data_IF_520871015348
#
_entry.id   IF_520871015348
#
_cell.length_a   1.000
_cell.length_b   1.000
_cell.length_c   1.000
_cell.angle_alpha   90.00
_cell.angle_beta   90.00
_cell.angle_gamma   90.00
#
_symmetry.space_group_name_H-M   'P 1'
#
loop_
_entity.id
_entity.type
_entity.pdbx_description
1 polymer ?
#
# COMPACT_ATOMS: atom_id res chain seq x y z
N UNK A 1 21.64 22.16 2.55
CA UNK A 1 21.21 20.67 2.64
C UNK A 1 19.99 20.20 1.89
N UNK A 2 19.56 19.31 1.25
CA UNK A 2 18.34 19.18 0.19
C UNK A 2 18.38 17.41 0.96
N UNK A 3 16.82 17.55 1.75
CA UNK A 3 16.76 15.66 1.83
C UNK A 3 15.62 15.38 1.35
N UNK A 4 15.12 14.31 1.14
CA UNK A 4 14.38 13.60 0.04
C UNK A 4 14.37 12.35 -0.13
N UNK A 5 13.41 11.52 -1.22
CA UNK A 5 13.93 10.37 -1.14
C UNK A 5 13.09 10.09 -3.01
N UNK A 6 14.23 10.15 -4.16
CA UNK A 6 13.61 10.56 -5.61
C UNK A 6 13.24 8.77 -5.81
N UNK A 7 13.07 7.73 -5.21
CA UNK A 7 12.37 6.41 -5.05
C UNK A 7 10.75 6.64 -4.95
N UNK A 8 10.65 7.30 -3.61
CA UNK A 8 9.45 7.69 -4.25
C UNK A 8 8.36 8.75 -4.20
N UNK A 9 7.31 9.03 -4.24
CA UNK A 9 6.19 10.18 -5.17
C UNK A 9 6.97 11.53 -5.08
N UNK A 10 7.03 12.05 -6.49
CA UNK A 10 7.40 13.37 -6.61
C UNK A 10 6.38 14.43 -6.14
N UNK A 11 6.84 15.85 -6.35
CA UNK A 11 5.56 17.18 -6.07
C UNK A 11 4.44 16.50 -6.90
N UNK A 12 2.97 16.62 -6.29
CA UNK A 12 1.89 16.77 -7.20
C UNK A 12 1.99 17.69 -8.04
N UNK A 13 1.64 17.55 -9.80
CA UNK A 13 1.78 18.37 -10.52
C UNK A 13 0.12 18.27 -11.04
N UNK A 14 -0.87 19.46 -11.03
CA UNK A 14 -2.00 19.58 -11.58
C UNK A 14 -2.08 19.40 -13.30
N UNK A 15 -0.93 20.35 -13.61
CA UNK A 15 -1.43 20.61 -14.82
C UNK A 15 -0.34 19.48 -15.78
N UNK A 16 -1.30 18.92 -16.79
CA UNK A 16 -0.18 18.17 -17.48
C UNK A 16 0.56 18.64 -18.31
N UNK A 17 0.43 19.66 -18.93
CA UNK A 17 1.34 20.82 -19.74
C UNK A 17 3.08 21.10 -18.64
N UNK A 18 2.45 21.35 -17.35
CA UNK A 18 3.37 21.50 -16.67
C UNK A 18 4.61 20.54 -15.86
N UNK A 19 3.53 19.44 -16.03
CA UNK A 19 4.17 17.66 -15.42
C UNK A 19 5.11 17.34 -16.88
N UNK A 20 4.65 17.64 -18.19
CA UNK A 20 5.47 17.73 -19.50
C UNK A 20 6.52 18.55 -19.61
N UNK A 21 6.66 19.57 -19.00
CA UNK A 21 7.43 20.66 -18.82
C UNK A 21 8.31 20.13 -17.89
N UNK A 22 8.68 19.49 -17.48
CA UNK A 22 9.54 18.68 -16.07
C UNK A 22 9.11 18.93 -14.77
N UNK A 23 8.51 19.63 -14.37
CA UNK A 23 7.31 20.14 -13.06
C UNK A 23 7.68 19.06 -12.05
N UNK A 24 7.42 18.13 -12.24
CA UNK A 24 7.00 16.74 -11.41
C UNK A 24 8.68 16.08 -11.24
N UNK A 25 9.43 16.82 -11.81
CA UNK A 25 10.94 16.78 -11.46
C UNK A 25 11.49 17.49 -10.42
N UNK A 26 11.78 16.58 -9.12
CA UNK A 26 11.97 17.32 -8.05
C UNK A 26 13.20 18.16 -8.11
N UNK A 27 13.57 18.80 -7.36
CA UNK A 27 15.20 19.60 -6.91
C UNK A 27 16.17 18.48 -6.84
N UNK A 28 15.68 17.25 -5.79
CA UNK A 28 16.56 16.21 -5.37
C UNK A 28 16.93 15.59 -6.45
N UNK A 29 15.73 14.86 -6.91
CA UNK A 29 15.79 14.02 -8.46
C UNK A 29 17.07 14.72 -9.62
N UNK A 30 17.00 16.06 -9.68
CA UNK A 30 17.85 16.67 -10.66
C UNK A 30 19.08 16.60 -9.99
N UNK A 31 19.26 17.12 -9.27
CA UNK A 31 20.66 16.83 -8.17
C UNK A 31 21.51 15.74 -8.18
N UNK A 32 20.92 14.65 -8.12
CA UNK A 32 21.40 13.18 -8.11
C UNK A 32 21.62 12.86 -9.28
N UNK A 33 21.11 12.67 -10.17
CA UNK A 33 20.98 13.30 -12.03
C UNK A 33 22.36 13.75 -12.64
N UNK A 34 22.33 15.01 -11.83
CA UNK A 34 23.72 15.94 -12.36
C UNK A 34 25.11 15.10 -11.49
N UNK A 35 25.27 14.35 -10.56
CA UNK A 35 26.43 13.48 -9.89
C UNK A 35 26.97 14.05 -8.28
N UNK A 36 25.39 15.16 -7.97
CA UNK A 36 25.88 15.97 -7.03
C UNK A 36 26.07 14.53 -5.41
N UNK A 37 27.28 14.99 -4.70
CA UNK A 37 27.26 14.09 -3.60
C UNK A 37 26.04 13.78 -2.73
N UNK A 38 26.07 12.39 -2.84
CA UNK A 38 24.21 11.78 -2.28
C UNK A 38 25.03 11.09 -0.95
N UNK A 39 24.50 11.47 0.45
CA UNK A 39 24.37 10.16 1.28
C UNK A 39 23.25 9.41 1.05
N UNK A 40 23.36 8.36 1.46
CA UNK A 40 22.04 7.83 1.82
C UNK A 40 21.78 6.92 3.34
N UNK A 41 20.65 7.11 3.89
CA UNK A 41 20.36 6.69 4.43
C UNK A 41 19.64 5.30 5.08
N UNK A 42 20.53 4.38 5.30
CA UNK A 42 20.25 2.70 4.91
C UNK A 42 20.02 2.26 5.96
N UNK A 43 20.05 2.61 7.16
CA UNK A 43 19.05 1.80 8.58
C UNK A 43 18.05 2.19 8.76
N UNK A 44 16.90 1.80 8.84
CA UNK A 44 15.59 1.41 8.77
C UNK A 44 14.73 1.14 10.46
N UNK A 45 13.74 2.07 10.82
CA UNK A 45 13.58 1.53 12.48
C UNK A 45 11.73 1.80 12.13
N UNK A 46 11.20 1.63 11.02
CA UNK A 46 9.40 1.01 11.07
C UNK A 46 9.44 -0.19 10.79
N UNK A 47 9.39 -0.80 9.20
CA UNK A 47 8.99 -1.80 9.09
C UNK A 47 9.74 -2.84 9.41
N UNK A 48 8.08 -3.98 9.82
CA UNK A 48 9.30 -5.08 10.40
C UNK A 48 9.85 -5.82 9.14
N UNK A 49 11.23 -6.32 9.14
CA UNK A 49 12.12 -6.81 8.39
C UNK A 49 11.72 -7.43 7.12
N UNK A 50 10.85 -8.25 7.46
CA UNK A 50 10.36 -9.00 5.97
C UNK A 50 9.50 -8.21 5.40
N UNK A 51 8.75 -6.46 5.19
CA UNK A 51 8.33 -5.75 4.69
C UNK A 51 9.34 -5.13 4.35
N UNK A 52 10.06 -4.94 4.46
CA UNK A 52 11.50 -4.19 4.32
C UNK A 52 12.17 -4.92 3.37
N UNK A 53 12.37 -6.25 3.15
CA UNK A 53 13.09 -6.87 2.29
C UNK A 53 12.88 -6.59 0.83
N UNK A 54 11.65 -7.08 0.15
CA UNK A 54 11.51 -6.61 -1.11
C UNK A 54 11.71 -5.12 -1.61
N UNK A 55 11.30 -4.09 -0.76
CA UNK A 55 11.40 -2.46 -1.25
C UNK A 55 12.62 -2.53 -0.80
N UNK A 56 13.51 -2.77 -0.23
CA UNK A 56 14.66 -2.73 -0.32
C UNK A 56 15.32 -3.25 -1.28
N UNK A 57 15.44 -4.85 -1.66
CA UNK A 57 16.08 -5.35 -3.37
C UNK A 57 15.44 -4.24 -4.04
N UNK A 58 14.21 -4.52 -4.28
CA UNK A 58 13.71 -3.64 -5.66
C UNK A 58 14.52 -2.51 -5.89
N UNK A 59 13.72 -1.32 -4.94
CA UNK A 59 14.03 0.41 -4.80
C UNK A 59 15.09 0.47 -4.30
N UNK A 60 16.35 0.01 -3.58
CA UNK A 60 17.75 0.47 -2.64
C UNK A 60 18.42 -0.18 -2.97
N UNK A 61 18.55 -1.48 -4.52
CA UNK A 61 19.68 -2.22 -4.42
C UNK A 61 20.24 -2.63 -3.07
N UNK A 62 19.13 -3.31 -2.33
CA UNK A 62 19.47 -4.36 -1.30
C UNK A 62 19.93 -3.18 0.00
N UNK A 63 20.42 -2.14 -0.22
CA UNK A 63 21.30 -1.52 0.65
C UNK A 63 20.13 -1.11 2.09
N UNK A 64 18.90 -1.23 2.16
CA UNK A 64 18.66 -0.76 3.59
C UNK A 64 18.82 -2.07 4.74
N UNK A 65 18.85 -1.79 5.41
CA UNK A 65 19.27 -2.68 6.94
C UNK A 65 18.32 -2.16 7.96
N UNK A 66 17.75 -2.77 8.80
CA UNK A 66 16.60 -3.05 9.76
C UNK A 66 17.67 -2.71 10.99
N UNK A 67 17.14 -1.53 11.47
CA UNK A 67 17.96 -1.39 12.98
C UNK A 67 16.79 -1.64 14.28
N UNK A 68 15.61 -2.27 13.88
CA UNK A 68 14.91 -3.06 14.84
C UNK A 68 15.18 -4.51 14.70
N UNK A 69 14.59 -5.35 15.44
CA UNK A 69 14.37 -6.86 15.12
C UNK A 69 12.71 -7.15 14.95
N UNK A 70 12.66 -8.45 14.42
CA UNK A 70 11.39 -8.84 13.61
C UNK A 70 10.49 -8.50 15.21
N UNK A 71 10.95 -9.29 16.73
CA UNK A 71 10.05 -9.20 17.79
C UNK A 71 9.60 -8.11 18.54
N UNK A 72 10.45 -6.48 17.82
CA UNK A 72 9.80 -5.30 18.02
C UNK A 72 8.05 -4.77 17.25
N UNK A 73 8.24 -5.71 16.12
CA UNK A 73 6.87 -5.59 15.28
C UNK A 73 6.34 -7.17 15.46
N UNK A 74 5.52 -7.72 16.42
CA UNK A 74 4.80 -8.65 16.44
C UNK A 74 3.96 -8.52 15.43
N UNK A 75 3.24 -9.54 14.51
CA UNK A 75 2.38 -9.71 13.40
C UNK A 75 1.25 -9.81 14.53
N UNK A 76 0.13 -8.81 14.07
CA UNK A 76 -0.93 -8.04 14.30
C UNK A 76 -1.84 -9.52 14.62
N UNK A 77 -2.63 -9.39 15.70
CA UNK A 77 -3.49 -11.00 16.18
C UNK A 77 -4.99 -10.30 15.56
N UNK A 78 -5.62 -12.19 15.34
CA UNK A 78 -6.89 -11.40 14.34
C UNK A 78 -7.02 -12.17 13.07
N UNK A 79 -6.42 -11.23 12.32
CA UNK A 79 -5.99 -11.90 11.22
C UNK A 79 -5.13 -13.13 10.78
N UNK A 80 -5.35 -14.39 9.87
CA UNK A 80 -4.60 -15.21 10.12
C UNK A 80 -3.85 -15.15 8.98
N UNK A 81 -2.52 -14.85 9.33
CA UNK A 81 -1.03 -14.48 8.46
C UNK A 81 -0.74 -15.98 8.21
N UNK A 82 -0.18 -15.97 6.42
CA UNK A 82 -0.22 -16.88 5.70
C UNK A 82 1.51 -17.47 6.34
N UNK A 83 2.23 -16.78 7.19
CA UNK A 83 3.18 -17.03 8.23
C UNK A 83 3.47 -15.54 9.23
N UNK A 84 3.12 -16.14 10.46
CA UNK A 84 3.23 -15.53 11.53
C UNK A 84 4.56 -14.69 11.80
N UNK A 85 5.75 -15.53 11.29
CA UNK A 85 6.55 -14.73 11.17
C UNK A 85 6.92 -13.68 9.74
N UNK A 86 6.29 -13.35 9.04
CA UNK A 86 6.22 -13.09 8.43
C UNK A 86 5.01 -12.04 8.06
N UNK A 87 4.65 -10.98 8.33
CA UNK A 87 3.17 -10.44 8.28
C UNK A 87 3.21 -9.61 7.50
N UNK A 88 3.24 -10.52 6.01
CA UNK A 88 2.67 -9.79 5.00
C UNK A 88 1.62 -10.78 4.13
N UNK A 89 0.40 -10.29 3.89
CA UNK A 89 -0.26 -11.35 2.88
C UNK A 89 -0.46 -10.81 1.65
N UNK A 90 -0.86 -10.96 0.60
CA UNK A 90 -1.60 -11.60 -0.35
C UNK A 90 -2.67 -11.67 -0.96
N UNK A 91 -3.76 -11.07 -0.57
CA UNK A 91 -5.27 -11.64 -1.05
C UNK A 91 -5.74 -11.31 -2.39
N UNK A 92 -5.31 -12.02 -2.91
CA UNK A 92 -5.91 -12.62 -4.74
C UNK A 92 -8.04 -12.15 -4.52
N UNK A 93 -8.29 -11.56 -5.92
CA UNK A 93 -9.41 -10.79 -6.16
C UNK A 93 -9.58 -11.20 -7.59
N UNK A 94 -10.75 -12.23 -7.96
CA UNK A 94 -11.20 -12.13 -9.19
C UNK A 94 -12.19 -11.26 -9.59
N UNK A 95 -12.96 -9.95 -8.69
CA UNK A 95 -13.62 -8.90 -8.95
C UNK A 95 -13.78 -7.80 -9.89
N UNK A 96 -14.32 -7.51 -10.76
CA UNK A 96 -14.05 -6.72 -11.64
C UNK A 96 -13.83 -5.22 -11.17
N UNK A 97 -13.08 -4.24 -11.89
CA UNK A 97 -13.47 -2.77 -11.77
C UNK A 97 -14.28 -2.15 -12.59
N UNK A 98 -14.89 -1.43 -11.42
CA UNK A 98 -15.76 -0.24 -12.34
C UNK A 98 -15.12 1.42 -12.19
N UNK A 99 -16.12 2.20 -12.96
CA UNK A 99 -15.85 3.32 -13.26
C UNK A 99 -16.89 4.10 -12.26
N UNK A 100 -16.33 5.06 -11.24
CA UNK A 100 -17.35 6.15 -10.80
C UNK A 100 -17.80 6.64 -11.29
N UNK A 101 -18.63 6.95 -10.95
CA UNK A 101 -20.12 7.98 -11.38
C UNK A 101 -19.74 8.96 -12.03
N UNK A 102 -18.83 9.49 -11.57
CA UNK A 102 -18.59 11.15 -12.16
C UNK A 102 -17.29 10.73 -13.10
N UNK A 103 -16.90 9.75 -13.69
CA UNK A 103 -16.16 8.96 -14.88
C UNK A 103 -14.89 9.01 -14.78
N UNK A 104 -14.27 9.56 -13.64
CA UNK A 104 -13.45 10.32 -13.15
C UNK A 104 -11.99 9.16 -12.50
N UNK A 105 -12.77 7.90 -11.65
CA UNK A 105 -11.92 7.34 -11.19
C UNK A 105 -12.39 6.09 -11.11
N UNK A 106 -11.77 4.99 -10.67
CA UNK A 106 -12.04 3.58 -10.78
C UNK A 106 -12.22 3.27 -9.02
N UNK A 107 -13.28 2.32 -9.19
CA UNK A 107 -13.15 1.52 -7.67
C UNK A 107 -13.59 -0.14 -7.87
N UNK A 108 -13.66 -0.58 -6.90
CA UNK A 108 -13.57 -2.12 -6.90
C UNK A 108 -14.81 -2.55 -5.77
N UNK A 109 -15.66 -3.12 -5.79
CA UNK A 109 -16.58 -3.53 -4.71
C UNK A 109 -16.12 -4.51 -4.00
N UNK A 110 -15.60 -5.51 -4.40
CA UNK A 110 -15.09 -6.45 -3.71
C UNK A 110 -13.96 -6.86 -3.01
N UNK A 111 -12.89 -6.08 -3.67
CA UNK A 111 -11.47 -5.46 -2.97
C UNK A 111 -12.01 -4.74 -1.99
N UNK A 112 -13.25 -3.80 -1.76
CA UNK A 112 -13.50 -2.94 -0.61
C UNK A 112 -14.15 -3.78 0.08
N UNK A 113 -15.34 -4.83 -0.06
CA UNK A 113 -15.61 -5.61 0.67
C UNK A 113 -15.03 -6.68 1.75
N UNK A 114 -13.62 -7.11 0.73
CA UNK A 114 -12.51 -7.55 1.65
C UNK A 114 -11.86 -6.75 2.58
N UNK A 115 -11.62 -5.66 2.50
CA UNK A 115 -10.99 -4.42 3.35
C UNK A 115 -11.41 -4.39 4.00
N UNK A 116 -12.88 -4.37 4.20
CA UNK A 116 -13.76 -4.02 5.24
C UNK A 116 -13.51 -5.28 6.47
N UNK A 117 -14.03 -6.37 6.16
CA UNK A 117 -13.65 -8.00 6.35
C UNK A 117 -12.36 -8.06 7.43
N UNK A 118 -11.15 -7.58 6.60
CA UNK A 118 -9.98 -7.55 6.90
C UNK A 118 -9.68 -6.85 8.21
N UNK A 119 -10.54 -5.48 7.99
CA UNK A 119 -10.43 -4.72 9.37
C UNK A 119 -10.77 -5.58 10.45
N UNK A 120 -12.47 -5.94 10.34
CA UNK A 120 -13.00 -6.57 11.31
C UNK A 120 -12.38 -7.49 12.40
N UNK A 121 -11.35 -8.20 11.54
CA UNK A 121 -10.63 -9.51 11.67
C UNK A 121 -9.64 -9.02 12.36
N UNK A 122 -8.81 -7.82 12.02
CA UNK A 122 -7.60 -7.25 12.88
C UNK A 122 -8.18 -6.65 14.18
N UNK A 123 -9.51 -6.10 13.99
CA UNK A 123 -9.77 -5.57 15.31
C UNK A 123 -10.24 -6.41 16.45
N UNK A 124 -10.71 -7.62 16.08
CA UNK A 124 -11.26 -9.04 16.72
C UNK A 124 -10.16 -9.68 17.90
N UNK A 125 -8.99 -9.40 17.13
CA UNK A 125 -7.50 -9.57 17.83
C UNK A 125 -7.41 -8.98 19.29
N UNK A 126 -7.86 -7.76 19.38
CA UNK A 126 -8.23 -6.86 20.15
C UNK A 126 -6.50 -5.87 20.86
N UNK A 127 -5.24 -6.29 19.89
CA UNK A 127 -4.20 -5.75 19.92
C UNK A 127 -4.03 -4.57 19.04
N UNK A 128 -5.21 -4.14 17.93
CA UNK A 128 -4.71 -2.90 17.41
C UNK A 128 -6.19 -2.02 17.60
N UNK A 129 -6.41 -0.78 17.64
CA UNK A 129 -7.06 0.15 17.73
C UNK A 129 -7.35 0.61 16.11
N UNK A 130 -8.52 1.19 15.68
CA UNK A 130 -8.61 1.71 14.72
C UNK A 130 -7.74 2.67 14.02
N UNK A 131 -7.34 3.74 14.87
CA UNK A 131 -6.35 4.26 14.86
C UNK A 131 -5.10 3.88 13.84
N UNK A 132 -4.39 2.51 14.38
CA UNK A 132 -3.50 2.11 14.17
C UNK A 132 -3.38 0.94 13.02
N UNK A 133 -4.72 1.18 11.68
CA UNK A 133 -5.06 0.95 10.63
C UNK A 133 -4.86 1.49 9.38
N UNK A 134 -4.64 1.39 8.89
CA UNK A 134 -4.58 2.50 7.53
C UNK A 134 -4.93 1.19 6.28
N UNK A 135 -6.46 2.13 5.59
CA UNK A 135 -6.41 1.46 4.28
C UNK A 135 -6.12 2.53 3.06
N UNK A 136 -5.12 2.35 2.27
CA UNK A 136 -4.69 2.40 1.20
C UNK A 136 -5.10 2.00 -0.12
N UNK A 137 -5.12 2.61 -0.56
CA UNK A 137 -5.79 2.85 -2.69
C UNK A 137 -5.15 3.76 -3.28
N UNK A 138 -4.64 3.84 -4.92
CA UNK A 138 -4.56 4.70 -5.58
C UNK A 138 -4.89 5.24 -6.29
N UNK A 139 -6.72 4.88 -5.78
CA UNK A 139 -7.68 5.56 -6.34
C UNK A 139 -8.79 6.32 -5.60
N UNK A 140 -9.43 7.94 -6.19
CA UNK A 140 -10.26 8.28 -5.23
C UNK A 140 -11.69 7.73 -4.85
N UNK A 141 -11.92 7.23 -6.69
CA UNK A 141 -12.91 6.23 -6.75
C UNK A 141 -13.06 5.41 -5.14
N UNK A 142 -11.94 4.67 -5.08
CA UNK A 142 -12.06 3.61 -3.91
C UNK A 142 -12.18 4.15 -2.67
N UNK A 143 -11.65 4.91 -2.48
CA UNK A 143 -11.38 6.23 -0.95
C UNK A 143 -12.73 6.32 -0.71
N UNK A 144 -14.04 6.99 -1.83
CA UNK A 144 -15.13 7.45 -1.57
C UNK A 144 -15.83 6.37 -0.93
N UNK A 145 -15.76 5.06 -1.84
CA UNK A 145 -16.71 3.65 -1.61
C UNK A 145 -15.93 3.07 -0.19
N UNK A 146 -14.88 3.16 0.46
CA UNK A 146 -14.50 2.97 1.52
C UNK A 146 -15.15 3.54 2.46
N UNK A 147 -15.15 4.45 2.35
CA UNK A 147 -15.45 5.47 3.20
C UNK A 147 -17.08 5.13 3.50
N UNK A 148 -17.63 4.93 2.34
CA UNK A 148 -19.26 5.12 2.32
C UNK A 148 -19.60 3.61 2.96
N UNK A 149 -18.62 2.75 3.16
CA UNK A 149 -18.91 1.48 3.13
C UNK A 149 -18.69 1.27 4.43
N UNK A 150 -17.66 1.72 5.35
CA UNK A 150 -16.96 1.82 6.60
C UNK A 150 -18.56 2.67 7.70
N UNK A 151 -18.74 3.67 7.09
CA UNK A 151 -19.96 4.78 7.60
C UNK A 151 -21.31 4.11 7.68
N UNK A 152 -21.77 2.91 6.81
CA UNK A 152 -22.56 2.57 7.10
C UNK A 152 -22.39 0.94 7.77
N UNK A 153 -21.09 0.58 7.84
CA UNK A 153 -20.96 -0.39 9.07
C UNK A 153 -20.93 -0.29 10.23
N UNK A 154 -20.82 0.60 10.27
CA UNK A 154 -20.76 1.03 11.95
C UNK A 154 -20.47 3.08 12.65
N UNK A 155 -19.92 3.35 11.65
CA UNK A 155 -19.75 4.77 11.50
C UNK A 155 -18.14 5.08 11.73
N UNK A 156 -17.60 5.89 11.95
CA UNK A 156 -16.25 6.64 12.00
C UNK A 156 -16.02 8.15 12.83
N UNK A 157 -17.12 8.18 13.16
CA UNK A 157 -17.17 9.90 14.46
C UNK A 157 -16.94 8.73 15.60
N UNK A 158 -16.80 9.91 17.13
CA UNK A 158 -15.95 9.71 18.21
C UNK A 158 -17.61 8.65 18.64
N UNK A 159 -16.63 7.47 19.46
CA UNK A 159 -17.44 6.43 19.76
C UNK A 159 -17.98 5.80 19.14
N UNK A 160 -17.54 5.50 17.39
CA UNK A 160 -17.99 4.96 16.50
C UNK A 160 -17.23 3.65 16.64
N UNK A 161 -17.07 2.19 16.14
CA UNK A 161 -16.46 1.13 15.92
C UNK A 161 -14.58 1.48 15.13
N UNK A 162 -15.36 2.37 13.69
CA UNK A 162 -13.50 2.38 13.10
C UNK A 162 -13.39 4.56 13.45
N UNK A 163 -13.78 4.71 14.65
CA UNK A 163 -12.97 6.03 15.08
C UNK A 163 -11.39 5.90 14.74
N UNK A 164 -10.68 6.52 14.35
CA UNK A 164 -9.67 6.68 13.92
C UNK A 164 -9.11 6.09 12.65
N UNK A 165 -10.01 5.17 12.14
CA UNK A 165 -9.58 4.31 10.99
C UNK A 165 -9.17 5.50 9.86
N UNK A 166 -7.74 5.09 9.16
CA UNK A 166 -7.75 6.32 8.11
C UNK A 166 -7.61 5.47 6.68
N UNK A 167 -8.69 6.13 5.83
CA UNK A 167 -8.65 5.46 4.79
C UNK A 167 -8.02 6.73 3.87
N UNK A 168 -7.38 6.71 2.86
CA UNK A 168 -6.68 7.66 2.29
C UNK A 168 -6.13 7.45 0.33
N UNK A 169 -5.88 7.92 -0.78
CA UNK A 169 -5.26 7.56 -1.35
C UNK A 169 -3.98 7.63 -1.05
N UNK A 170 -2.82 7.00 -1.40
CA UNK A 170 -1.40 6.80 -1.84
C UNK A 170 -0.26 8.04 -1.37
N UNK A 171 -1.05 8.89 -2.59
CA UNK A 171 -0.59 10.44 -2.28
C UNK A 171 -1.13 11.31 -1.29
N UNK A 172 -1.78 10.99 -0.07
CA UNK A 172 -2.68 11.57 0.57
C UNK A 172 -1.68 10.26 1.86
N UNK A 173 -1.12 9.52 1.80
CA UNK A 173 -0.47 8.70 2.70
C UNK A 173 0.89 8.83 3.32
N UNK A 174 1.46 9.85 2.39
CA UNK A 174 3.23 10.60 2.08
C UNK A 174 3.50 10.71 3.29
N UNK A 175 4.47 10.20 3.65
CA UNK A 175 4.63 10.66 5.45
C UNK A 175 4.33 10.24 6.60
N UNK A 176 2.95 9.33 6.39
CA UNK A 176 2.45 8.73 7.33
C UNK A 176 3.06 7.40 7.64
N UNK A 177 2.51 6.81 8.90
CA UNK A 177 3.07 4.81 9.04
C UNK A 177 1.55 4.63 9.66
N UNK A 178 1.57 3.36 10.06
CA UNK A 178 0.43 2.62 10.98
C UNK A 178 1.00 1.36 10.94
N UNK A 179 0.33 0.53 11.92
CA UNK A 179 1.00 -0.51 12.21
C UNK A 179 0.41 -1.21 11.52
N UNK A 180 -0.54 -1.46 10.89
CA UNK A 180 -1.48 -2.00 9.71
C UNK A 180 -1.49 -1.72 8.36
N UNK A 181 -1.24 -1.80 7.42
CA UNK A 181 -1.48 -1.03 6.22
C UNK A 181 -2.38 -2.34 5.62
N UNK A 182 -3.67 -1.99 5.03
CA UNK A 182 -4.67 -2.72 4.01
C UNK A 182 -3.96 -1.57 2.83
N UNK A 183 -3.30 -2.23 1.84
CA UNK A 183 -3.38 -1.58 0.15
C UNK A 183 -4.32 -2.36 -0.83
N UNK A 184 -5.65 -2.00 -1.39
CA UNK A 184 -6.54 -2.09 -2.16
C UNK A 184 -6.01 -1.91 -3.88
N UNK A 185 -5.48 -2.14 -4.49
CA UNK A 185 -5.68 -1.89 -6.09
C UNK A 185 -6.13 -1.69 -7.10
N UNK A 186 -7.62 -2.09 -6.77
CA UNK A 186 -8.25 -1.68 -8.00
C UNK A 186 -8.61 -2.55 -9.01
N UNK A 187 -7.54 -2.39 -9.68
CA UNK A 187 -7.46 -2.49 -11.01
C UNK A 187 -7.48 -4.15 -11.32
N UNK A 188 -8.84 -4.34 -12.29
CA UNK A 188 -9.35 -5.86 -12.53
C UNK A 188 -10.12 -5.50 -13.95
N UNK A 189 -8.77 -5.88 -15.08
CA UNK A 189 -10.00 -5.94 -16.45
C UNK A 189 -9.03 -6.62 -17.18
N UNK A 190 -9.37 -7.35 -17.75
CA UNK A 190 -8.87 -7.95 -19.32
C UNK A 190 -8.02 -7.70 -20.26
N UNK A 191 -8.01 -5.99 -20.23
CA UNK A 191 -6.70 -5.88 -21.19
C UNK A 191 -5.42 -5.18 -20.77
N UNK A 192 -5.66 -5.69 -19.12
CA UNK A 192 -4.26 -5.17 -18.34
C UNK A 192 -3.60 -4.10 -18.46
N UNK A 193 -4.70 -3.07 -18.06
CA UNK A 193 -4.51 -1.80 -17.76
C UNK A 193 -4.50 -1.70 -16.65
N UNK A 194 -3.21 -1.17 -16.13
CA UNK A 194 -2.47 -0.56 -14.57
C UNK A 194 -3.03 0.70 -14.64
N UNK A 195 -2.90 1.65 -15.04
CA UNK A 195 -3.47 3.32 -14.96
C UNK A 195 -2.44 3.59 -13.83
N UNK A 196 -3.08 3.94 -12.79
CA UNK A 196 -1.67 4.62 -12.16
C UNK A 196 -0.82 3.82 -10.85
N UNK A 197 -1.45 2.48 -11.12
CA UNK A 197 -0.68 1.26 -10.73
C UNK A 197 1.06 1.17 -11.27
N UNK A 198 0.90 1.38 -12.36
CA UNK A 198 1.99 1.46 -13.47
C UNK A 198 3.54 2.56 -12.76
N UNK A 199 2.94 3.40 -11.92
CA UNK A 199 3.56 4.63 -10.83
C UNK A 199 4.33 3.61 -9.90
N UNK A 200 5.67 2.92 -10.05
CA UNK A 200 6.08 2.33 -8.87
C UNK A 200 6.65 2.61 -7.40
N UNK A 201 6.64 4.05 -7.36
CA UNK A 201 7.24 5.07 -6.81
C UNK A 201 5.89 5.04 -5.56
N UNK A 202 4.24 5.17 -6.22
CA UNK A 202 3.26 5.23 -5.32
C UNK A 202 3.18 3.73 -4.59
N UNK A 203 3.94 2.38 -5.34
CA UNK A 203 4.11 0.93 -4.73
C UNK A 203 4.86 1.34 -3.52
N UNK A 204 6.11 1.38 -4.13
CA UNK A 204 7.11 1.97 -2.86
C UNK A 204 6.67 2.62 -1.77
N UNK A 205 5.65 3.47 -1.88
CA UNK A 205 5.52 4.41 -0.48
C UNK A 205 4.28 3.96 -0.11
N UNK A 206 3.50 3.26 -1.20
CA UNK A 206 1.90 2.23 0.04
C UNK A 206 2.61 1.27 1.05
N UNK A 207 3.46 0.09 -0.07
CA UNK A 207 4.24 -0.90 1.12
C UNK A 207 4.89 -0.51 2.49
N UNK A 208 5.60 0.78 2.33
CA UNK A 208 6.47 1.06 3.35
C UNK A 208 6.10 2.14 4.27
N UNK A 209 4.61 2.12 4.40
CA UNK A 209 3.46 2.74 5.33
C UNK A 209 3.53 1.71 6.61
N UNK A 210 3.78 0.31 5.91
CA UNK A 210 3.31 -0.49 7.33
C UNK A 210 4.39 -0.47 8.25
N UNK A 211 4.17 -0.88 9.80
CA UNK A 211 5.49 -1.07 10.97
C UNK A 211 5.37 -2.32 10.85
N UNK A 212 3.88 -3.11 11.63
CA UNK A 212 4.28 -4.49 11.90
C UNK A 212 2.89 -5.92 10.39
N UNK A 213 2.07 -4.91 9.55
CA UNK A 213 1.40 -5.47 9.17
C UNK A 213 1.21 -5.04 7.73
N UNK A 214 1.62 -5.94 6.67
CA UNK A 214 1.13 -5.47 5.30
C UNK A 214 0.07 -6.53 4.68
N UNK A 215 -1.11 -6.21 4.28
CA UNK A 215 -1.93 -6.90 3.39
C UNK A 215 -2.28 -6.14 2.27
N UNK A 216 -2.38 -6.74 0.82
CA UNK A 216 -2.34 -6.51 -0.58
C UNK A 216 -3.37 -7.20 -1.02
N UNK A 217 -4.62 -6.54 -1.60
CA UNK A 217 -6.00 -7.10 -2.08
C UNK A 217 -5.82 -6.70 -3.62
N UNK A 218 -6.02 -7.64 -4.60
CA UNK A 218 -5.76 -7.21 -5.69
C UNK A 218 -5.84 -8.46 -6.94
N UNK A 219 -6.20 -8.01 -7.85
CA UNK A 219 -6.35 -8.72 -9.35
C UNK A 219 -4.89 -9.43 -9.69
N UNK A 220 -4.42 -10.72 -9.28
CA UNK A 220 -3.16 -11.08 -9.94
C UNK A 220 -2.98 -10.65 -11.47
N UNK A 221 -4.07 -11.32 -12.43
CA UNK A 221 -3.47 -11.01 -13.75
C UNK A 221 -3.17 -9.79 -14.10
N UNK A 222 -4.32 -8.92 -13.40
CA UNK A 222 -3.80 -7.41 -14.12
C UNK A 222 -2.43 -6.79 -13.34
N UNK A 223 -2.32 -7.26 -12.22
CA UNK A 223 -0.99 -7.18 -11.74
C UNK A 223 0.16 -7.59 -12.43
N UNK A 224 -0.10 -8.61 -12.89
CA UNK A 224 1.27 -8.99 -13.77
C UNK A 224 1.68 -8.38 -15.15
N UNK A 225 0.60 -7.52 -15.24
CA UNK A 225 1.28 -6.65 -16.30
C UNK A 225 2.16 -5.58 -16.31
N UNK A 226 2.61 -5.44 -14.89
CA UNK A 226 3.92 -4.49 -14.63
C UNK A 226 4.84 -5.46 -14.19
N UNK A 227 5.81 -5.40 -14.58
CA UNK A 227 7.38 -5.81 -14.08
C UNK A 227 7.37 -5.73 -12.58
N UNK A 228 7.34 -4.39 -12.02
CA UNK A 228 7.40 -4.29 -10.77
C UNK A 228 6.41 -4.88 -9.91
N UNK A 229 5.30 -4.75 -10.08
CA UNK A 229 4.15 -5.65 -9.83
C UNK A 229 3.99 -7.26 -10.10
N UNK A 230 4.36 -7.83 -10.97
CA UNK A 230 4.86 -9.24 -11.22
C UNK A 230 5.90 -10.01 -10.07
N UNK A 231 7.06 -8.74 -10.15
CA UNK A 231 7.74 -9.25 -9.00
C UNK A 231 7.98 -9.35 -7.48
N UNK A 232 6.69 -8.14 -7.24
CA UNK A 232 6.14 -8.12 -5.85
C UNK A 232 5.17 -9.59 -5.86
N UNK A 233 4.83 -9.90 -6.49
CA UNK A 233 3.78 -11.14 -6.17
C UNK A 233 4.45 -12.83 -7.18
N UNK A 234 5.55 -12.20 -7.56
CA UNK A 234 6.78 -13.73 -6.94
C UNK A 234 7.10 -13.90 -6.20
N UNK A 235 7.76 -13.07 -5.61
CA UNK A 235 8.80 -12.63 -4.16
C UNK A 235 7.48 -13.29 -2.84
N UNK A 236 5.92 -12.61 -3.45
CA UNK A 236 4.86 -13.50 -2.66
C UNK A 236 4.66 -14.76 -2.06
N UNK A 237 4.92 -15.00 -3.65
CA UNK A 237 4.63 -16.48 -4.39
C UNK A 237 5.45 -17.42 -3.34
N UNK A 238 6.74 -17.26 -3.57
CA UNK A 238 8.10 -18.11 -3.22
C UNK A 238 7.99 -18.18 -2.03
N UNK A 239 7.51 -17.34 -0.86
CA UNK A 239 7.35 -17.43 0.07
C UNK A 239 6.27 -17.87 1.05
N UNK A 240 5.12 -18.35 0.10
CA UNK A 240 3.95 -18.72 0.41
C UNK A 240 3.07 -17.69 0.96
N UNK A 241 3.04 -16.61 0.60
CA UNK A 241 2.41 -15.38 1.29
C UNK A 241 1.04 -14.95 1.07
N UNK A 242 0.19 -16.09 0.04
CA UNK A 242 -0.96 -15.86 -0.71
C UNK A 242 -1.96 -16.11 0.42
N UNK A 243 -2.84 -15.59 0.66
CA UNK A 243 -3.89 -15.59 1.66
C UNK A 243 -5.60 -16.25 0.99
N UNK A 244 -5.63 -17.27 0.28
CA UNK A 244 -7.01 -17.99 -0.42
C UNK A 244 -8.12 -18.02 0.54
N UNK A 245 -7.60 -17.87 2.13
CA UNK A 245 -8.59 -18.25 2.82
C UNK A 245 -9.71 -17.17 3.42
N UNK A 246 -9.19 -16.07 2.94
CA UNK A 246 -10.04 -14.81 3.52
C UNK A 246 -11.06 -14.53 2.87
N UNK A 247 -11.27 -15.54 1.70
CA UNK A 247 -11.95 -15.46 0.25
C UNK A 247 -13.44 -16.35 0.89
N UNK A 248 -13.46 -17.43 1.89
CA UNK A 248 -14.07 -18.02 2.23
C UNK A 248 -14.93 -17.83 3.88
N UNK A 249 -14.68 -16.49 3.96
CA UNK A 249 -14.98 -16.54 5.34
C UNK A 249 -16.36 -15.32 5.26
#
# INVERSE_FOLDING_TARGET
VVVGDHRQLPPTVISRRAESDGLARSLFERLVALGAPTTMLTTQYRMHPVIREWPSERFYDGLLEDGIEAADRPAPAGFIWPDFDAPVAFVPVEGAEATSGDGTSKHNLDEAGLALTIVDMLLSGGDLAPSDIGVVTPYNGQVRLLNDLFEKAGGREEGDPYHGLEIKSVDGYQGREKDVIVLSAVRANDAGEMGFLKDRRRLNVAITRARRGLILIGHPRTLRNDSTWASWLDWAGERGLEAYHVLHM
#
